data_IF_790098427774
#
_entry.id   IF_790098427774
#
_cell.length_a   1.000
_cell.length_b   1.000
_cell.length_c   1.000
_cell.angle_alpha   90.00
_cell.angle_beta   90.00
_cell.angle_gamma   90.00
#
_symmetry.space_group_name_H-M   'P 1'
#
loop_
_entity.id
_entity.type
_entity.pdbx_description
1 polymer ?
#
# COMPACT_ATOMS: atom_id res chain seq x y z
N UNK A 1 -19.03 6.81 32.00
CA UNK A 1 -17.67 6.89 32.36
C UNK A 1 -16.55 7.02 31.21
N UNK A 2 -16.33 8.22 30.84
CA UNK A 2 -15.44 8.72 29.43
C UNK A 2 -13.90 7.94 29.65
N UNK A 3 -13.52 7.07 29.05
CA UNK A 3 -12.31 6.62 29.23
C UNK A 3 -11.66 7.67 28.06
N UNK A 4 -10.55 8.48 28.70
CA UNK A 4 -9.71 9.06 28.48
C UNK A 4 -8.87 8.19 27.89
N UNK A 5 -8.45 8.40 26.06
CA UNK A 5 -7.35 7.56 25.24
C UNK A 5 -6.02 8.43 25.71
N UNK A 6 -5.06 7.71 26.61
CA UNK A 6 -3.98 8.03 27.06
C UNK A 6 -3.32 9.12 25.77
N UNK A 7 -3.17 10.07 25.72
CA UNK A 7 -2.67 11.21 24.82
C UNK A 7 -1.02 10.67 25.60
N UNK A 8 -0.21 10.37 24.06
CA UNK A 8 1.69 10.21 24.65
C UNK A 8 1.92 11.59 24.91
N UNK A 9 3.13 11.47 25.76
CA UNK A 9 3.77 12.54 25.88
C UNK A 9 4.74 13.36 24.61
N UNK A 10 4.18 13.72 23.55
CA UNK A 10 4.89 14.37 22.29
C UNK A 10 4.26 14.73 21.22
N UNK A 11 2.68 14.57 21.82
CA UNK A 11 1.52 15.62 20.14
C UNK A 11 1.35 14.38 19.30
N UNK A 12 0.42 13.97 18.46
CA UNK A 12 0.42 13.62 17.70
C UNK A 12 1.20 13.97 16.01
N UNK A 13 1.86 12.90 15.85
CA UNK A 13 2.82 13.17 14.30
C UNK A 13 1.58 12.96 13.23
N UNK A 14 0.69 12.28 13.29
CA UNK A 14 0.30 11.77 12.23
C UNK A 14 -1.39 12.23 12.97
N UNK A 15 -2.12 13.12 12.36
CA UNK A 15 -3.68 13.53 12.77
C UNK A 15 -5.44 12.71 12.30
N UNK A 16 -6.11 12.06 12.51
CA UNK A 16 -7.14 11.60 12.31
C UNK A 16 -7.91 12.41 11.16
N UNK A 17 -8.02 13.83 11.98
CA UNK A 17 -8.57 14.91 11.16
C UNK A 17 -7.92 15.20 9.73
N UNK A 18 -6.89 14.70 9.12
CA UNK A 18 -6.08 14.70 8.18
C UNK A 18 -6.50 13.32 7.14
N UNK A 19 -7.15 12.63 7.66
CA UNK A 19 -7.33 11.40 7.14
C UNK A 19 -8.29 11.60 5.90
N UNK A 20 -8.36 11.73 4.72
CA UNK A 20 -8.78 11.85 3.45
C UNK A 20 -9.56 10.26 2.57
N UNK A 21 -10.43 10.07 2.57
CA UNK A 21 -10.99 8.60 1.83
C UNK A 21 -11.07 8.74 0.31
N UNK A 22 -10.98 8.16 -0.42
CA UNK A 22 -11.59 7.74 -1.43
C UNK A 22 -12.50 6.27 -1.62
N UNK A 23 -13.21 6.40 -2.90
CA UNK A 23 -13.79 5.33 -3.49
C UNK A 23 -14.25 5.08 -4.52
N UNK A 24 -14.63 3.91 -5.54
CA UNK A 24 -15.11 3.23 -6.76
C UNK A 24 -16.19 4.05 -6.79
N UNK A 25 -16.27 4.47 -8.29
CA UNK A 25 -17.41 5.21 -8.51
C UNK A 25 -18.90 4.25 -8.62
N UNK A 26 -20.10 4.25 -8.10
CA UNK A 26 -20.50 3.26 -7.94
C UNK A 26 -20.90 2.73 -9.52
N UNK A 27 -20.87 1.05 -9.23
CA UNK A 27 -20.55 0.42 -10.41
C UNK A 27 -19.84 0.17 -11.74
N UNK A 28 -18.59 1.26 -11.37
CA UNK A 28 -17.38 0.78 -11.79
C UNK A 28 -16.30 1.50 -11.06
N UNK A 29 -15.42 0.00 -11.11
CA UNK A 29 -14.01 0.72 -10.84
C UNK A 29 -13.03 1.04 -11.79
N UNK A 30 -13.57 1.60 -13.01
CA UNK A 30 -12.29 2.22 -13.24
C UNK A 30 -12.89 4.37 -12.92
N UNK A 31 -13.58 4.24 -12.39
CA UNK A 31 -13.47 6.25 -11.86
C UNK A 31 -13.07 5.79 -10.55
N UNK A 32 -12.59 7.03 -10.06
CA UNK A 32 -12.55 6.91 -8.31
C UNK A 32 -12.86 8.33 -8.29
N UNK A 33 -13.79 7.97 -7.13
CA UNK A 33 -14.10 9.38 -6.52
C UNK A 33 -13.58 9.90 -5.32
N UNK A 34 -12.96 11.04 -5.27
CA UNK A 34 -12.35 11.91 -4.76
C UNK A 34 -13.08 13.41 -3.80
N UNK A 35 -14.06 12.79 -2.43
CA UNK A 35 -14.79 13.85 -1.64
C UNK A 35 -14.03 14.27 -0.48
N UNK A 36 -14.08 15.76 -0.41
CA UNK A 36 -13.76 16.08 0.70
C UNK A 36 -14.63 17.88 0.59
N UNK A 37 -14.38 18.35 2.29
CA UNK A 37 -14.65 19.59 1.78
C UNK A 37 -14.07 20.43 0.95
N UNK A 38 -15.19 21.14 0.30
CA UNK A 38 -14.39 22.31 -1.04
C UNK A 38 -13.52 21.48 -1.66
N UNK A 39 -13.23 19.76 -1.97
CA UNK A 39 -12.85 19.29 -2.93
C UNK A 39 -13.62 18.06 -3.75
N UNK A 40 -13.65 18.09 -5.07
CA UNK A 40 -14.64 17.30 -5.84
C UNK A 40 -14.30 16.50 -7.15
N UNK A 41 -13.41 15.53 -7.10
CA UNK A 41 -12.96 15.01 -8.46
C UNK A 41 -13.39 13.71 -8.82
N UNK A 42 -13.54 12.82 -9.82
CA UNK A 42 -13.55 11.75 -10.11
C UNK A 42 -12.57 11.73 -11.28
N UNK A 43 -11.58 10.70 -10.78
CA UNK A 43 -10.22 10.30 -11.51
C UNK A 43 -10.17 9.07 -12.22
N UNK A 44 -10.36 8.98 -13.04
CA UNK A 44 -9.74 7.69 -14.02
C UNK A 44 -8.84 6.88 -13.13
N UNK A 45 -8.84 5.32 -13.24
CA UNK A 45 -8.48 4.54 -12.61
C UNK A 45 -6.57 4.46 -13.25
N UNK A 46 -6.21 5.17 -14.46
CA UNK A 46 -5.54 4.88 -15.14
C UNK A 46 -4.84 6.69 -15.39
N UNK A 47 -4.94 7.50 -14.56
CA UNK A 47 -5.02 8.62 -15.00
C UNK A 47 -3.83 9.50 -14.28
N UNK A 48 -3.40 8.48 -13.34
CA UNK A 48 -1.97 8.88 -12.32
C UNK A 48 -0.74 7.57 -12.65
N UNK A 49 0.26 8.03 -11.71
CA UNK A 49 1.50 7.35 -12.02
C UNK A 49 1.39 6.26 -10.70
N UNK A 50 1.29 4.84 -11.13
CA UNK A 50 1.00 4.13 -10.12
C UNK A 50 2.53 3.33 -9.43
N UNK A 51 2.83 3.64 -8.30
CA UNK A 51 4.08 3.33 -7.84
C UNK A 51 4.02 2.15 -6.73
N UNK A 52 4.90 1.84 -6.24
CA UNK A 52 4.77 0.78 -4.65
C UNK A 52 6.18 0.93 -3.99
N UNK A 53 6.12 1.38 -2.95
CA UNK A 53 6.89 1.72 -1.64
C UNK A 53 6.96 0.16 -0.77
N UNK A 54 8.43 -0.61 -0.41
CA UNK A 54 8.24 -1.44 0.02
C UNK A 54 9.20 -1.13 1.47
N UNK A 55 9.01 -1.76 2.68
CA UNK A 55 9.83 -1.76 3.59
C UNK A 55 9.95 -2.96 3.89
N UNK A 56 11.52 -3.48 4.14
CA UNK A 56 11.32 -4.97 4.41
C UNK A 56 11.79 -5.26 5.66
N UNK A 57 11.48 -5.84 6.49
CA UNK A 57 12.01 -6.34 7.63
C UNK A 57 13.43 -7.05 8.17
N UNK A 58 13.78 -6.44 9.27
CA UNK A 58 15.53 -6.03 9.58
C UNK A 58 16.32 -7.53 9.35
N UNK A 59 15.09 -8.79 9.42
CA UNK A 59 15.64 -10.11 8.77
C UNK A 59 15.00 -11.24 8.11
N UNK A 60 15.15 -12.53 7.55
CA UNK A 60 14.28 -13.00 6.71
C UNK A 60 13.87 -14.14 7.52
N UNK A 61 13.78 -14.13 9.17
CA UNK A 61 13.89 -15.16 10.05
C UNK A 61 11.54 -15.13 10.06
N UNK A 62 11.37 -16.17 10.26
CA UNK A 62 9.97 -16.32 10.48
C UNK A 62 9.39 -15.55 11.83
N UNK A 63 10.63 -15.10 12.44
CA UNK A 63 10.25 -14.53 13.96
C UNK A 63 10.28 -12.93 13.96
N UNK A 64 10.80 -12.52 12.74
CA UNK A 64 11.14 -11.05 12.17
C UNK A 64 10.11 -9.87 12.14
N UNK A 65 9.85 -9.42 12.37
CA UNK A 65 9.42 -7.75 11.48
C UNK A 65 8.65 -7.80 10.28
N UNK A 66 7.78 -7.29 10.76
CA UNK A 66 6.80 -7.26 9.11
C UNK A 66 7.83 -6.80 7.94
N UNK A 67 7.24 -7.55 6.88
CA UNK A 67 7.59 -6.78 5.56
C UNK A 67 6.29 -6.11 4.98
N UNK A 68 6.34 -4.72 4.70
CA UNK A 68 4.92 -3.73 4.29
C UNK A 68 5.33 -3.48 2.39
N UNK A 69 4.41 -3.67 1.64
CA UNK A 69 3.98 -3.38 0.36
C UNK A 69 3.16 -2.81 0.27
N UNK A 70 3.46 -1.16 0.49
CA UNK A 70 2.11 -0.58 -0.24
C UNK A 70 2.08 -0.14 -1.73
N UNK A 71 0.85 -0.26 -2.43
CA UNK A 71 0.64 0.68 -3.50
C UNK A 71 -0.23 1.79 -3.98
N UNK A 72 0.48 2.92 -4.69
CA UNK A 72 0.32 4.16 -4.70
C UNK A 72 0.15 4.37 -6.06
N UNK A 73 -1.29 5.76 -6.13
CA UNK A 73 -1.29 6.22 -6.89
C UNK A 73 -0.81 8.03 -7.34
N UNK A 74 -0.36 8.23 -8.10
CA UNK A 74 0.25 9.49 -7.74
C UNK A 74 -0.55 10.26 -8.14
N UNK A 75 -1.70 11.42 -8.50
CA UNK A 75 -2.15 12.01 -9.06
C UNK A 75 -1.97 13.51 -9.13
N UNK A 76 -2.48 14.32 -10.38
CA UNK A 76 -2.46 16.37 -10.48
C UNK A 76 -3.66 16.69 -10.36
N UNK A 77 -4.29 17.28 -8.84
CA UNK A 77 -5.33 17.64 -8.92
C UNK A 77 -5.15 19.24 -8.47
N UNK A 78 -6.01 20.29 -9.04
CA UNK A 78 -6.11 21.59 -8.31
C UNK A 78 -4.89 21.77 -8.08
N UNK A 79 -3.54 21.94 -9.50
CA UNK A 79 -2.39 22.34 -9.27
C UNK A 79 -0.98 22.00 -8.08
N UNK A 80 -1.72 20.61 -7.51
CA UNK A 80 -1.36 20.08 -6.41
C UNK A 80 -0.91 18.54 -6.81
N UNK A 81 0.19 17.44 -6.07
CA UNK A 81 0.07 16.78 -6.64
C UNK A 81 -0.88 15.49 -5.18
N UNK A 82 -1.80 14.64 -5.69
CA UNK A 82 -2.53 13.91 -4.70
C UNK A 82 -1.90 12.69 -4.50
N UNK A 83 -2.07 11.66 -3.72
CA UNK A 83 -1.59 10.30 -3.24
C UNK A 83 -2.52 9.27 -2.75
N UNK A 84 -2.89 8.19 -3.50
CA UNK A 84 -3.92 7.35 -3.51
C UNK A 84 -3.47 6.31 -2.76
N UNK A 85 -3.71 5.92 -1.57
CA UNK A 85 -3.45 4.00 -1.44
C UNK A 85 -4.49 3.02 -1.79
N UNK A 86 -3.86 2.18 -2.67
CA UNK A 86 -4.42 1.56 -3.74
C UNK A 86 -4.34 -0.02 -2.53
N UNK A 87 -3.57 -0.25 -1.90
CA UNK A 87 -3.44 -1.88 -1.57
C UNK A 87 -2.33 -1.45 -0.74
N UNK A 88 -2.10 -2.05 0.12
CA UNK A 88 -0.94 -2.26 1.38
C UNK A 88 -1.07 -3.68 2.02
N UNK A 89 -0.09 -4.62 1.41
CA UNK A 89 0.45 -6.05 1.90
C UNK A 89 1.07 -5.43 3.33
N UNK A 90 0.51 -6.57 4.53
CA UNK A 90 1.99 -5.80 5.99
C UNK A 90 1.80 -7.48 6.25
N UNK A 91 3.07 -8.21 6.39
CA UNK A 91 3.60 -9.76 6.52
C UNK A 91 4.78 -9.96 7.09
N UNK A 92 4.82 -11.40 7.70
CA UNK A 92 5.97 -11.85 8.10
C UNK A 92 6.42 -12.78 6.60
N UNK A 93 7.26 -12.53 5.99
CA UNK A 93 7.92 -13.38 4.68
C UNK A 93 8.93 -13.94 4.59
N UNK A 94 9.70 -14.81 4.07
CA UNK A 94 10.77 -15.27 4.06
C UNK A 94 11.57 -14.73 2.67
N UNK A 95 11.91 -15.10 2.50
CA UNK A 95 13.39 -14.53 0.61
C UNK A 95 12.04 -14.66 -0.29
N UNK A 96 11.78 -16.07 -0.59
CA UNK A 96 10.92 -16.63 -1.74
C UNK A 96 9.74 -16.14 -1.50
N UNK A 97 9.00 -15.75 -0.44
CA UNK A 97 8.01 -15.37 -0.06
C UNK A 97 7.34 -13.55 -0.57
N UNK A 98 8.49 -13.29 0.12
CA UNK A 98 8.84 -11.47 -0.48
C UNK A 98 8.61 -11.34 -1.87
N UNK A 99 9.82 -12.37 -2.72
CA UNK A 99 10.00 -11.66 -4.20
C UNK A 99 8.53 -12.14 -4.90
N UNK A 100 8.05 -13.47 -4.44
CA UNK A 100 6.45 -13.51 -5.03
C UNK A 100 5.61 -12.50 -4.98
N UNK A 101 5.66 -12.19 -3.49
CA UNK A 101 4.77 -11.24 -3.57
C UNK A 101 4.91 -9.69 -4.32
N UNK A 102 6.28 -9.21 -4.28
CA UNK A 102 6.52 -8.31 -5.10
C UNK A 102 5.81 -8.04 -6.11
N UNK A 103 6.65 -9.77 -7.02
CA UNK A 103 6.05 -10.18 -8.52
C UNK A 103 4.38 -10.01 -8.43
N UNK A 104 3.97 -10.65 -7.88
CA UNK A 104 2.69 -10.93 -8.07
C UNK A 104 1.84 -9.46 -7.95
N UNK A 105 2.27 -8.14 -6.92
CA UNK A 105 2.20 -6.92 -6.78
C UNK A 105 2.47 -6.19 -7.87
N UNK A 106 3.23 -6.66 -8.80
CA UNK A 106 4.01 -5.82 -10.01
C UNK A 106 2.94 -6.51 -10.85
N UNK A 107 2.62 -7.15 -11.10
CA UNK A 107 1.67 -8.23 -12.64
C UNK A 107 0.22 -7.43 -12.24
N UNK A 108 -0.20 -7.26 -10.97
CA UNK A 108 -1.17 -6.99 -10.57
C UNK A 108 -1.63 -4.93 -10.91
N UNK A 109 -0.45 -4.64 -10.15
CA UNK A 109 -0.63 -2.54 -10.54
C UNK A 109 0.04 -2.25 -11.02
N UNK A 110 0.74 -3.00 -11.68
CA UNK A 110 1.85 -2.50 -12.85
C UNK A 110 2.70 -1.33 -12.57
N UNK A 111 3.06 -1.94 -11.55
CA UNK A 111 3.18 0.17 -10.82
C UNK A 111 4.78 0.54 -11.75
N UNK A 112 5.08 2.08 -12.47
CA UNK A 112 6.06 2.44 -12.99
C UNK A 112 7.74 2.27 -11.94
N UNK A 113 6.94 2.24 -10.88
CA UNK A 113 8.83 2.21 -9.97
C UNK A 113 8.34 1.55 -8.76
N UNK A 114 9.34 0.72 -8.08
CA UNK A 114 8.80 0.01 -7.05
C UNK A 114 10.21 0.57 -6.26
N UNK A 115 9.88 1.38 -5.08
CA UNK A 115 10.69 1.89 -4.27
C UNK A 115 10.82 0.94 -2.89
N UNK A 116 12.24 0.37 -2.56
CA UNK A 116 12.27 0.08 -1.30
C UNK A 116 13.86 0.30 -0.82
N UNK A 117 13.19 0.42 0.30
CA UNK A 117 14.36 0.72 1.47
C UNK A 117 15.29 -0.14 1.83
N UNK A 118 16.47 0.15 1.67
CA UNK A 118 17.58 -0.70 1.56
C UNK A 118 18.51 -0.31 2.67
N UNK A 119 19.15 -1.04 3.13
CA UNK A 119 20.26 -1.29 4.05
C UNK A 119 21.10 -2.74 4.02
N UNK A 120 21.90 -2.92 4.55
CA UNK A 120 22.28 -3.98 4.49
C UNK A 120 21.74 -5.30 3.49
N UNK A 121 21.86 -5.93 3.81
CA UNK A 121 21.32 -7.72 3.28
C UNK A 121 20.18 -7.35 1.91
N UNK A 122 19.13 -5.94 2.51
CA UNK A 122 18.37 -5.84 1.63
C UNK A 122 18.65 -5.11 0.44
N UNK A 123 19.87 -4.93 0.42
CA UNK A 123 20.52 -4.50 -1.27
C UNK A 123 20.56 -6.27 -2.19
N UNK A 124 20.38 -7.20 -1.53
CA UNK A 124 20.56 -8.63 -2.38
C UNK A 124 19.33 -8.45 -3.08
N UNK A 125 18.08 -8.37 -1.67
CA UNK A 125 17.00 -8.47 -2.23
C UNK A 125 16.62 -7.62 -3.52
N UNK A 126 17.25 -6.07 -3.63
CA UNK A 126 16.90 -5.22 -4.82
C UNK A 126 17.98 -5.58 -5.83
N UNK A 127 18.98 -6.18 -6.07
CA UNK A 127 19.39 -7.11 -7.00
C UNK A 127 18.40 -7.91 -7.57
N UNK A 128 18.08 -9.22 -6.73
CA UNK A 128 17.16 -10.37 -6.96
C UNK A 128 16.03 -10.01 -7.95
N UNK A 129 15.24 -8.57 -7.36
CA UNK A 129 14.34 -7.57 -8.30
C UNK A 129 14.75 -6.88 -9.08
N UNK A 130 15.44 -7.00 -9.07
CA UNK A 130 15.98 -6.15 -10.40
C UNK A 130 16.53 -7.12 -11.96
N UNK A 131 17.21 -7.93 -11.21
CA UNK A 131 16.88 -9.66 -12.21
C UNK A 131 16.14 -9.84 -13.02
N UNK A 132 14.74 -9.74 -12.26
CA UNK A 132 13.34 -9.99 -12.29
C UNK A 132 12.73 -8.82 -13.47
N UNK A 133 13.51 -7.91 -13.75
CA UNK A 133 12.98 -7.00 -14.21
C UNK A 133 12.39 -6.18 -14.00
N UNK A 134 11.97 -6.26 -12.61
CA UNK A 134 10.82 -5.44 -12.14
C UNK A 134 11.63 -3.31 -11.89
N UNK A 135 10.94 -3.23 -11.80
CA UNK A 135 12.02 -1.31 -12.20
C UNK A 135 12.03 -1.04 -10.52
N UNK A 136 12.78 -1.72 -9.99
CA UNK A 136 13.20 -1.02 -8.67
C UNK A 136 14.08 0.06 -8.15
N UNK A 137 13.81 1.01 -7.43
CA UNK A 137 14.86 1.84 -6.80
C UNK A 137 15.03 2.12 -5.50
N UNK A 138 16.58 1.48 -5.17
CA UNK A 138 17.10 1.75 -4.33
C UNK A 138 16.60 2.91 -3.43
N UNK A 139 16.11 3.33 -1.93
CA UNK A 139 16.07 4.38 -1.06
C UNK A 139 16.30 4.03 -0.08
N UNK A 140 17.26 5.11 -0.07
CA UNK A 140 18.49 5.03 1.06
C UNK A 140 17.89 5.75 2.58
N UNK A 141 17.60 5.41 3.43
CA UNK A 141 17.19 6.55 4.62
C UNK A 141 18.28 7.40 4.71
N UNK A 142 17.71 8.91 4.53
CA UNK A 142 19.04 9.62 5.16
C UNK A 142 19.12 10.70 6.20
N UNK A 143 17.36 10.02 6.92
CA UNK A 143 16.89 10.67 8.28
C UNK A 143 16.69 9.89 9.42
N UNK A 144 16.33 10.05 10.28
CA UNK A 144 15.61 9.76 11.13
C UNK A 144 14.47 9.31 10.75
N UNK A 145 13.27 8.25 11.58
CA UNK A 145 11.81 7.61 11.12
C UNK A 145 11.54 8.80 11.28
N UNK A 146 11.14 9.69 12.37
CA UNK A 146 10.27 10.52 12.87
C UNK A 146 10.07 12.36 12.06
N UNK A 147 11.88 12.02 11.14
CA UNK A 147 12.06 13.41 10.34
C UNK A 147 11.19 12.86 9.03
N UNK A 148 11.43 11.86 8.57
CA UNK A 148 10.84 11.45 7.44
C UNK A 148 9.33 11.03 7.79
N UNK A 149 8.96 11.09 8.49
CA UNK A 149 6.90 11.05 8.75
C UNK A 149 6.83 12.24 8.81
N UNK A 150 7.14 13.57 9.39
CA UNK A 150 7.37 14.76 9.55
C UNK A 150 7.10 15.33 8.03
N UNK A 151 8.24 15.21 7.09
CA UNK A 151 8.40 15.02 5.89
C UNK A 151 7.05 15.04 5.15
N UNK A 152 6.35 14.33 5.72
CA UNK A 152 4.50 13.75 5.23
C UNK A 152 3.45 14.73 5.42
N UNK A 153 3.78 14.76 6.65
CA UNK A 153 2.28 15.55 7.58
C UNK A 153 2.00 16.94 6.65
N UNK A 154 2.90 17.66 5.56
CA UNK A 154 1.98 18.76 5.15
C UNK A 154 1.68 18.75 3.65
N UNK A 155 1.80 17.26 3.49
CA UNK A 155 0.68 16.43 2.41
C UNK A 155 -0.73 16.11 2.95
N UNK A 156 -0.49 15.53 4.18
CA UNK A 156 -1.81 14.32 4.75
C UNK A 156 -2.27 16.04 5.08
N UNK A 157 -1.94 16.99 6.21
CA UNK A 157 -2.58 18.48 6.52
C UNK A 157 -3.31 19.03 5.45
N UNK A 158 -2.75 18.99 4.30
CA UNK A 158 -3.23 19.71 3.46
C UNK A 158 -4.46 18.24 2.26
N UNK A 159 -4.64 17.39 2.79
CA UNK A 159 -5.77 17.03 2.56
C UNK A 159 -5.36 16.62 1.04
N UNK A 160 -4.13 15.91 1.13
CA UNK A 160 -3.68 15.25 -0.52
C UNK A 160 -3.25 13.77 -0.43
N UNK A 161 -3.75 13.26 0.66
CA UNK A 161 -2.85 11.59 1.14
C UNK A 161 -4.86 11.09 1.16
N UNK A 162 -4.72 10.12 0.38
CA UNK A 162 -6.19 9.20 0.24
C UNK A 162 -6.41 7.83 0.63
N UNK A 163 -6.64 7.51 1.56
CA UNK A 163 -7.25 6.14 1.68
C UNK A 163 -8.05 5.47 1.11
N UNK A 164 -8.59 4.24 0.93
CA UNK A 164 -9.63 3.57 0.25
C UNK A 164 -10.74 3.65 1.36
N UNK A 165 -11.86 4.25 0.89
CA UNK A 165 -12.93 4.29 2.14
C UNK A 165 -13.75 2.90 2.87
N UNK A 166 -13.15 1.71 1.88
CA UNK A 166 -13.14 0.16 2.44
C UNK A 166 -12.23 -0.92 1.83
N UNK A 167 -11.63 -0.87 3.25
CA UNK A 167 -10.47 -2.03 2.65
C UNK A 167 -9.80 -2.85 4.14
N UNK A 168 -10.40 -4.04 3.94
CA UNK A 168 -10.17 -4.71 5.51
C UNK A 168 -8.36 -4.32 6.17
N UNK A 169 -7.85 -4.12 5.84
CA UNK A 169 -6.64 -3.79 6.30
C UNK A 169 -6.08 -2.27 6.82
N UNK A 170 -7.48 -1.44 6.50
CA UNK A 170 -7.47 0.33 6.48
C UNK A 170 -7.34 0.78 8.29
N UNK A 171 -8.26 0.31 9.09
CA UNK A 171 -7.88 -0.15 10.69
C UNK A 171 -6.81 -0.19 10.87
N UNK A 172 -5.69 -0.85 10.37
CA UNK A 172 -5.02 -1.48 11.36
C UNK A 172 -3.62 -0.50 10.50
N UNK A 173 -4.03 -0.05 9.50
CA UNK A 173 -2.91 0.71 9.19
C UNK A 173 -3.26 2.42 9.93
N UNK A 174 -4.81 2.65 9.77
CA UNK A 174 -5.00 4.33 10.74
C UNK A 174 -4.09 3.96 12.37
N UNK A 175 -4.08 3.00 12.95
CA UNK A 175 -3.97 2.47 14.33
C UNK A 175 -2.61 2.71 14.47
N UNK A 176 -2.06 2.60 13.54
CA UNK A 176 -0.22 2.46 13.60
C UNK A 176 0.10 3.87 13.13
N UNK A 177 -0.23 4.68 11.90
CA UNK A 177 -0.46 6.21 12.21
C UNK A 177 -0.29 6.44 13.10
N UNK A 178 -1.69 6.49 13.97
CA UNK A 178 -2.40 7.58 14.92
C UNK A 178 -1.30 6.91 15.94
N UNK A 179 -0.56 6.14 15.70
CA UNK A 179 0.06 5.44 17.45
C UNK A 179 1.35 6.53 16.90
N UNK A 180 1.98 6.36 16.16
CA UNK A 180 3.29 6.72 15.83
C UNK A 180 3.50 8.33 16.59
N UNK A 181 4.81 8.30 17.11
CA UNK A 181 6.04 7.07 17.29
C UNK A 181 6.32 6.17 18.19
N UNK A 182 5.06 6.41 19.36
CA UNK A 182 5.13 4.87 20.25
C UNK A 182 4.55 3.76 19.97
N UNK A 183 4.03 3.53 18.98
CA UNK A 183 3.40 2.49 18.49
C UNK A 183 4.42 1.27 18.63
N UNK A 184 4.19 -0.02 18.59
CA UNK A 184 4.46 -1.09 18.38
C UNK A 184 5.50 -1.26 17.40
N UNK A 185 4.71 -1.19 15.86
CA UNK A 185 5.12 -1.01 15.14
C UNK A 185 5.17 0.22 14.31
N UNK A 186 6.24 0.54 13.08
CA UNK A 186 6.26 1.64 12.46
C UNK A 186 6.28 1.28 10.65
N UNK A 187 6.10 0.23 10.77
CA UNK A 187 6.74 -0.34 9.22
C UNK A 187 5.74 0.40 7.84
N UNK A 188 4.58 0.58 8.18
CA UNK A 188 3.27 0.98 7.33
C UNK A 188 3.93 2.38 7.25
N UNK A 189 4.08 3.06 8.46
CA UNK A 189 4.66 4.53 8.21
C UNK A 189 5.75 4.96 7.20
N UNK A 190 7.02 3.98 7.53
CA UNK A 190 7.87 4.11 6.68
C UNK A 190 7.68 3.99 5.52
N UNK A 191 6.95 3.25 4.67
CA UNK A 191 6.29 3.07 3.27
C UNK A 191 5.58 4.19 2.90
N UNK A 192 4.74 4.92 3.54
CA UNK A 192 3.89 5.90 3.30
C UNK A 192 4.79 7.33 3.55
N UNK A 193 5.96 7.50 4.56
CA UNK A 193 6.70 8.68 4.55
C UNK A 193 7.78 8.18 3.17
N UNK A 194 7.89 7.01 2.64
CA UNK A 194 8.84 7.26 1.70
C UNK A 194 7.71 7.66 0.60
N UNK A 195 6.27 7.20 0.30
CA UNK A 195 5.67 7.56 -0.81
C UNK A 195 5.52 8.91 -0.98
N UNK A 196 5.40 9.54 -0.18
CA UNK A 196 4.86 10.93 -0.07
C UNK A 196 6.47 11.71 -0.22
N UNK A 197 7.57 11.28 0.78
CA UNK A 197 9.00 12.17 0.45
C UNK A 197 9.63 12.06 -0.50
N UNK A 198 9.53 10.42 -1.29
CA UNK A 198 10.84 10.04 -1.73
C UNK A 198 10.29 10.32 -3.12
N UNK A 199 9.52 10.07 -3.52
CA UNK A 199 8.55 9.86 -5.52
C UNK A 199 7.99 11.25 -5.41
N UNK A 200 8.51 12.18 -5.13
CA UNK A 200 7.88 13.89 -5.15
C UNK A 200 8.44 13.95 -6.49
N UNK A 201 9.75 13.97 -6.85
CA UNK A 201 10.74 13.93 -8.06
C UNK A 201 10.69 13.02 -9.13
N UNK A 202 9.97 12.07 -9.05
CA UNK A 202 10.00 11.01 -10.29
C UNK A 202 9.98 11.56 -11.63
N UNK A 203 10.93 11.25 -12.48
CA UNK A 203 10.72 11.52 -13.94
C UNK A 203 9.64 11.30 -14.56
N UNK A 204 8.72 12.11 -15.07
CA UNK A 204 8.07 11.71 -16.14
C UNK A 204 8.11 10.72 -16.93
N UNK A 205 9.25 10.21 -17.81
CA UNK A 205 10.13 9.61 -18.62
C UNK A 205 10.06 8.26 -18.09
N UNK A 206 10.29 7.73 -17.03
CA UNK A 206 10.62 6.48 -16.74
C UNK A 206 9.52 5.05 -17.25
N UNK A 207 10.38 4.54 -18.42
CA UNK A 207 9.45 3.12 -19.23
C UNK A 207 10.23 2.18 -18.51
N UNK A 208 9.17 1.33 -17.13
CA UNK A 208 9.24 0.03 -17.07
C UNK A 208 10.11 -1.00 -18.17
N UNK A 209 11.29 -1.68 -17.46
CA UNK A 209 11.47 -3.07 -18.26
C UNK A 209 10.34 -3.97 -18.51
N UNK A 210 10.56 -4.86 -19.48
CA UNK A 210 9.18 -5.98 -19.11
C UNK A 210 9.60 -6.76 -18.43
N UNK A 211 8.57 -6.72 -17.32
CA UNK A 211 8.87 -8.09 -16.07
C UNK A 211 8.56 -9.35 -16.35
N UNK A 212 9.71 -10.25 -16.28
CA UNK A 212 9.34 -11.38 -16.21
C UNK A 212 9.26 -12.12 -15.39
N UNK A 213 7.54 -12.45 -15.19
CA UNK A 213 6.94 -13.19 -13.98
C UNK A 213 7.36 -14.56 -13.59
N UNK A 214 7.93 -15.18 -12.69
CA UNK A 214 8.13 -15.71 -12.34
C UNK A 214 6.49 -17.21 -11.86
N UNK A 215 6.58 -18.12 -12.21
CA UNK A 215 5.48 -19.55 -12.35
C UNK A 215 5.57 -20.31 -11.04
N UNK A 216 6.45 -19.75 -10.22
CA UNK A 216 7.48 -20.89 -9.44
C UNK A 216 6.45 -21.21 -8.17
N UNK A 217 6.15 -22.42 -7.31
CA UNK A 217 5.13 -22.96 -6.28
C UNK A 217 4.66 -21.15 -4.86
N UNK A 218 6.19 -20.60 -4.83
CA UNK A 218 5.98 -19.39 -4.04
C UNK A 218 5.60 -18.27 -4.20
N UNK A 219 5.65 -17.84 -6.19
CA UNK A 219 4.64 -16.87 -6.72
C UNK A 219 3.38 -17.57 -6.54
N UNK A 220 2.82 -18.75 -6.89
CA UNK A 220 1.36 -19.11 -6.68
C UNK A 220 0.98 -19.15 -5.32
N UNK A 221 1.50 -19.42 -4.18
CA UNK A 221 1.17 -19.26 -3.20
C UNK A 221 1.05 -17.87 -2.78
N UNK A 222 1.85 -17.04 -3.05
CA UNK A 222 1.76 -15.06 -2.76
C UNK A 222 0.39 -14.96 -4.08
N UNK A 223 0.31 -15.29 -4.93
CA UNK A 223 -0.80 -15.10 -5.44
C UNK A 223 -2.25 -15.76 -5.54
N UNK A 224 -2.64 -16.65 -4.96
CA UNK A 224 -3.22 -17.24 -3.97
C UNK A 224 -3.82 -16.10 -2.87
N UNK A 225 -3.11 -15.96 -1.89
CA UNK A 225 -3.03 -14.67 -0.86
C UNK A 225 -3.03 -13.52 -1.89
N UNK A 226 -2.94 -13.09 -2.80
CA UNK A 226 -3.45 -11.15 -3.25
C UNK A 226 -4.66 -11.44 -3.77
N UNK A 227 -5.47 -13.02 -4.09
CA UNK A 227 -6.66 -13.54 -4.97
C UNK A 227 -7.43 -13.73 -3.53
N UNK A 228 -6.91 -14.04 -2.23
CA UNK A 228 -8.08 -14.20 -1.01
C UNK A 228 -8.17 -13.05 -0.54
N UNK A 229 -6.94 -11.95 -0.79
CA UNK A 229 -6.78 -10.19 0.01
C UNK A 229 -7.59 -9.78 -1.41
N UNK A 230 -8.18 -10.00 -2.57
CA UNK A 230 -9.22 -9.34 -3.21
C UNK A 230 -9.81 -8.24 -2.90
N UNK A 231 -8.98 -7.17 -3.57
CA UNK A 231 -10.26 -5.89 -2.64
C UNK A 231 -11.32 -6.66 -2.70
N UNK A 232 -12.33 -6.05 -1.62
CA UNK A 232 -13.55 -6.71 -1.04
C UNK A 232 -14.20 -5.84 -2.28
N UNK A 233 -15.23 -6.75 -3.25
CA UNK A 233 -16.03 -6.19 -3.92
C UNK A 233 -16.53 -5.33 -3.13
N UNK A 234 -16.18 -4.12 -3.88
CA UNK A 234 -16.63 -2.70 -3.38
C UNK A 234 -18.08 -2.03 -3.58
N UNK A 235 -18.81 -3.06 -3.91
CA UNK A 235 -20.57 -3.09 -4.20
C UNK A 235 -21.20 -4.25 -3.62
N UNK A 236 -20.52 -5.43 -3.23
CA UNK A 236 -21.55 -6.61 -3.13
C UNK A 236 -21.07 -7.09 -1.42
N UNK A 237 -22.28 -7.86 -0.97
CA UNK A 237 -22.61 -8.39 0.02
C UNK A 237 -21.32 -9.52 0.36
N UNK A 238 -20.65 -10.15 1.12
CA UNK A 238 -20.08 -11.26 1.56
C UNK A 238 -21.03 -12.19 0.72
N UNK A 239 -20.55 -13.16 -0.07
CA UNK A 239 -20.68 -14.24 -1.00
C UNK A 239 -20.27 -15.13 0.03
N UNK A 240 -21.19 -15.93 0.92
CA UNK A 240 -20.43 -17.01 1.61
C UNK A 240 -20.72 -18.26 1.16
N UNK A 241 -19.25 -18.95 0.81
CA UNK A 241 -19.29 -19.70 -0.10
C UNK A 241 -18.83 -21.04 0.95
N UNK A 242 -20.20 -22.09 1.21
CA UNK A 242 -19.77 -22.62 1.76
C UNK A 242 -18.99 -24.22 0.72
N UNK A 243 -18.00 -24.19 1.22
CA UNK A 243 -17.17 -25.69 0.23
C UNK A 243 -18.11 -26.96 0.87
N UNK A 244 -19.02 -27.75 0.56
CA UNK A 244 -19.29 -29.02 0.84
C UNK A 244 -18.72 -30.37 -0.46
N UNK A 245 -18.09 -31.11 0.21
CA UNK A 245 -17.53 -31.59 -0.58
C UNK A 245 -18.73 -32.17 -1.98
N UNK A 246 -18.93 -32.35 -2.89
CA UNK A 246 -19.19 -33.11 -4.20
C UNK A 246 -20.40 -32.17 -4.42
N UNK A 247 -20.16 -31.17 -5.61
CA UNK A 247 -21.02 -31.05 -6.41
C UNK A 247 -21.69 -29.52 -5.91
N UNK A 248 -21.59 -28.37 -7.29
CA UNK A 248 -22.25 -27.14 -7.20
C UNK A 248 -23.36 -27.28 -7.73
N UNK A 249 -24.19 -26.55 -6.87
CA UNK A 249 -25.90 -26.78 -6.96
C UNK A 249 -26.40 -25.21 -6.95
N UNK A 250 -26.65 -24.40 -8.07
CA UNK A 250 -27.14 -23.54 -8.00
C UNK A 250 -29.27 -23.40 -7.38
N UNK A 251 -28.84 -23.23 -6.20
CA UNK A 251 -30.63 -22.82 -6.01
C UNK A 251 -30.70 -21.61 -6.32
N UNK A 252 -31.95 -20.74 -7.24
CA UNK A 252 -32.75 -19.93 -7.34
C UNK A 252 -33.71 -19.88 -6.56
N UNK A 253 -33.80 -19.31 -5.39
CA UNK A 253 -35.29 -18.95 -4.70
C UNK A 253 -36.09 -17.34 -5.61
N UNK A 254 -37.35 -18.16 -5.37
CA UNK A 254 -38.77 -17.27 -5.78
C UNK A 254 -38.27 -15.89 -5.10
#
# INVERSE_FOLDING_TARGET
MYQGRPTAPGGEVLKSDWFRYWRWADGDEKVIELRAEGFAHDVPADAGLVFQTIDLAASLKSSADYTVIQTWMRIRADKAHHFLLFDSVRRRMDGPELIAAVEAGVAKWKPRIVGVESSGFQLAICQMLKKKGIPVREVRPDRDKLSRALAATPAMEAGRVWFPASAPWRHDLEAELLGFPASAHDDQVDCLSMAIGGFVHLPSTFTPAPVNISTSPAHQRAQKFLDIARPFDYGGQPSTIRESDGGVYLEEED
#
